data_IF_523150563547
#
_entry.id   IF_523150563547
#
_cell.length_a   1.000
_cell.length_b   1.000
_cell.length_c   1.000
_cell.angle_alpha   90.00
_cell.angle_beta   90.00
_cell.angle_gamma   90.00
#
_symmetry.space_group_name_H-M   'P 1'
#
loop_
_entity.id
_entity.type
_entity.pdbx_description
1 polymer ?
#
# COMPACT_ATOMS: atom_id res chain seq x y z
N UNK A 1 -11.83 53.92 -26.36
CA UNK A 1 -11.03 54.72 -24.74
C UNK A 1 -10.06 53.26 -24.14
N UNK A 2 -8.55 53.42 -24.39
CA UNK A 2 -8.01 52.63 -23.22
C UNK A 2 -7.87 51.21 -23.41
N UNK A 3 -7.54 50.30 -23.99
CA UNK A 3 -6.25 49.24 -23.67
C UNK A 3 -5.31 49.69 -22.63
N UNK A 4 -5.29 48.73 -22.00
CA UNK A 4 -4.32 48.98 -20.78
C UNK A 4 -3.64 47.70 -21.46
N UNK A 5 -2.36 47.39 -21.38
CA UNK A 5 -1.17 48.26 -20.73
C UNK A 5 -0.08 47.22 -20.80
N UNK A 6 0.34 46.40 -21.69
CA UNK A 6 1.90 45.26 -21.52
C UNK A 6 2.62 45.96 -20.65
N UNK A 7 2.49 45.23 -19.40
CA UNK A 7 3.95 45.73 -18.36
C UNK A 7 5.31 44.75 -19.14
N UNK A 8 5.89 45.39 -19.37
CA UNK A 8 7.06 45.54 -19.69
C UNK A 8 8.07 44.25 -19.16
N UNK A 9 8.46 43.36 -19.71
CA UNK A 9 9.62 42.64 -20.12
C UNK A 9 10.95 43.49 -20.17
N UNK A 10 10.93 43.68 -18.65
CA UNK A 10 13.24 44.62 -18.14
C UNK A 10 14.08 43.26 -18.54
N UNK A 11 14.66 42.38 -19.47
CA UNK A 11 15.59 41.66 -19.62
C UNK A 11 16.86 42.47 -19.02
N UNK A 12 17.44 42.08 -18.18
CA UNK A 12 18.50 42.51 -17.53
C UNK A 12 19.82 41.54 -18.93
N UNK A 13 20.32 42.12 -20.02
CA UNK A 13 20.89 41.03 -20.64
C UNK A 13 22.48 41.33 -19.67
N UNK A 14 22.75 40.27 -19.07
CA UNK A 14 24.37 40.33 -18.62
C UNK A 14 24.77 38.75 -18.49
N UNK A 15 25.55 38.18 -19.57
CA UNK A 15 26.19 36.78 -19.91
C UNK A 15 25.21 35.50 -19.48
N UNK A 16 24.62 35.34 -20.70
CA UNK A 16 25.16 34.33 -21.49
C UNK A 16 25.05 32.71 -21.14
N UNK A 17 23.86 32.51 -19.69
CA UNK A 17 23.51 31.45 -19.57
C UNK A 17 22.70 30.78 -19.22
N UNK A 18 21.25 30.59 -19.51
CA UNK A 18 20.35 30.34 -19.56
C UNK A 18 20.66 28.75 -18.35
N UNK A 19 20.13 29.08 -17.13
CA UNK A 19 20.27 28.50 -15.99
C UNK A 19 18.80 27.73 -15.99
N UNK A 20 18.15 26.98 -15.84
CA UNK A 20 16.86 26.46 -15.53
C UNK A 20 16.61 26.78 -14.41
N UNK A 21 15.76 28.06 -14.00
CA UNK A 21 14.83 27.94 -12.56
C UNK A 21 13.93 26.94 -12.14
N UNK A 22 14.60 26.34 -11.14
CA UNK A 22 13.92 24.46 -10.25
C UNK A 22 13.12 25.26 -10.20
N UNK A 23 11.57 25.31 -11.10
CA UNK A 23 10.45 24.90 -10.32
C UNK A 23 10.01 24.36 -9.25
N UNK A 24 10.77 23.56 -9.02
CA UNK A 24 10.67 22.50 -7.39
C UNK A 24 10.56 23.78 -6.75
N UNK A 25 11.58 24.31 -6.40
CA UNK A 25 11.79 25.22 -4.45
C UNK A 25 10.88 26.10 -4.73
N UNK A 26 9.96 26.30 -5.81
CA UNK A 26 8.75 27.29 -5.30
C UNK A 26 8.12 26.67 -4.15
N UNK A 27 7.60 25.22 -5.05
CA UNK A 27 6.92 24.87 -4.26
C UNK A 27 6.98 24.46 -2.71
N UNK A 28 8.25 23.65 -2.47
CA UNK A 28 8.71 24.10 -1.06
C UNK A 28 8.71 25.22 -0.24
N UNK A 29 9.14 25.92 -0.56
CA UNK A 29 9.30 27.12 0.10
C UNK A 29 7.75 28.09 0.53
N UNK A 30 6.89 28.06 -0.62
CA UNK A 30 5.46 27.59 0.12
C UNK A 30 4.98 26.92 1.23
N UNK A 31 5.63 25.62 1.22
CA UNK A 31 4.96 24.96 2.27
C UNK A 31 5.19 25.56 3.27
N UNK A 32 6.41 26.03 3.86
CA UNK A 32 7.41 26.14 5.13
C UNK A 32 6.79 27.66 5.49
N UNK A 33 6.11 28.60 4.64
CA UNK A 33 5.82 29.62 4.64
C UNK A 33 4.13 29.86 5.86
N UNK A 34 3.50 28.52 4.66
CA UNK A 34 2.25 28.54 5.56
C UNK A 34 2.53 27.04 7.24
N UNK A 35 3.26 26.79 7.10
CA UNK A 35 3.84 25.93 8.22
C UNK A 35 4.33 27.00 9.48
N UNK A 36 4.95 28.03 8.93
CA UNK A 36 5.63 29.29 9.95
C UNK A 36 4.04 30.46 10.46
N UNK A 37 3.36 30.56 9.84
CA UNK A 37 2.49 31.36 9.62
C UNK A 37 1.35 30.56 10.44
N UNK A 38 1.15 29.30 10.57
CA UNK A 38 -0.03 28.48 11.06
C UNK A 38 0.39 28.28 12.84
N UNK A 39 1.54 28.22 12.71
CA UNK A 39 2.38 27.96 14.21
C UNK A 39 2.33 29.28 15.48
N UNK A 40 2.61 30.39 14.69
CA UNK A 40 2.98 31.62 14.78
C UNK A 40 0.94 32.05 15.40
N UNK A 41 0.54 31.53 14.73
CA UNK A 41 -1.55 32.03 14.89
C UNK A 41 -1.41 31.29 16.46
N UNK A 42 -0.71 29.73 16.62
CA UNK A 42 -1.11 28.84 17.96
C UNK A 42 -0.28 29.78 18.95
N UNK A 43 0.96 30.62 18.95
CA UNK A 43 1.29 31.00 19.76
C UNK A 43 0.55 32.08 21.03
N UNK A 44 -0.25 32.67 19.98
CA UNK A 44 -1.25 34.45 20.23
C UNK A 44 -2.43 34.10 21.03
N UNK A 45 -2.84 32.79 21.14
CA UNK A 45 -4.52 32.26 21.46
C UNK A 45 -4.41 31.90 23.04
N UNK A 46 -2.69 31.50 23.69
CA UNK A 46 -3.30 30.46 24.91
C UNK A 46 -2.68 31.53 25.53
N UNK A 47 -2.12 33.08 26.08
CA UNK A 47 -1.74 33.90 26.84
C UNK A 47 -3.08 34.76 27.27
N UNK A 48 -4.47 34.61 27.72
CA UNK A 48 -5.46 35.57 27.60
C UNK A 48 -6.47 34.43 28.05
N UNK A 49 -6.23 33.86 29.32
CA UNK A 49 -7.63 33.92 30.26
C UNK A 49 -6.87 33.18 32.00
N UNK A 50 -6.94 34.26 32.76
CA UNK A 50 -6.69 33.90 34.33
C UNK A 50 -7.85 33.78 34.90
N UNK A 51 -7.77 32.74 35.78
CA UNK A 51 -9.05 32.52 37.08
C UNK A 51 -10.07 32.34 37.14
N UNK A 52 -10.57 31.93 37.61
CA UNK A 52 -11.48 31.31 38.81
C UNK A 52 -11.40 30.24 39.53
N UNK A 53 -11.06 30.45 40.43
CA UNK A 53 -11.25 29.40 41.90
C UNK A 53 -12.41 29.25 42.31
N UNK A 54 -12.69 27.88 43.07
CA UNK A 54 -13.37 27.48 44.16
C UNK A 54 -13.29 26.23 44.58
N UNK A 55 -12.43 25.41 45.89
CA UNK A 55 -13.55 25.13 47.20
C UNK A 55 -13.78 23.68 46.62
N UNK A 56 -13.42 22.73 47.21
CA UNK A 56 -14.14 21.22 47.55
C UNK A 56 -15.09 21.13 48.99
N UNK A 57 -15.89 20.12 48.45
CA UNK A 57 -16.86 19.68 49.69
C UNK A 57 -17.25 18.33 49.15
N UNK A 58 -17.90 17.38 49.98
CA UNK A 58 -17.74 16.20 50.43
C UNK A 58 -18.55 15.07 49.30
N UNK A 59 -18.61 13.76 49.52
CA UNK A 59 -19.41 12.82 48.77
C UNK A 59 -20.83 12.07 49.74
N UNK A 60 -21.83 11.71 49.32
CA UNK A 60 -22.24 10.96 48.73
C UNK A 60 -23.74 10.77 48.23
N UNK A 61 -24.70 9.78 47.65
CA UNK A 61 -24.61 8.84 46.61
C UNK A 61 -25.98 8.85 45.80
N UNK A 62 -26.70 7.77 44.94
CA UNK A 62 -27.79 7.58 44.36
C UNK A 62 -27.95 8.45 42.89
N UNK A 63 -28.42 8.02 41.84
CA UNK A 63 -28.89 6.60 41.67
C UNK A 63 -28.33 6.92 40.44
N UNK A 64 -28.52 5.43 39.27
CA UNK A 64 -28.93 5.01 37.73
C UNK A 64 -29.52 5.69 37.01
N UNK A 65 -29.03 6.61 35.73
CA UNK A 65 -29.31 6.42 34.65
C UNK A 65 -28.04 6.08 33.41
N UNK A 66 -28.31 4.85 32.97
CA UNK A 66 -26.92 4.48 32.20
C UNK A 66 -27.27 5.25 31.16
N UNK A 67 -26.16 6.30 30.69
CA UNK A 67 -25.70 6.59 29.70
C UNK A 67 -25.52 5.74 28.22
N UNK A 68 -26.05 5.15 27.18
CA UNK A 68 -25.86 4.70 26.03
C UNK A 68 -24.26 5.17 25.49
N UNK A 69 -23.08 4.47 26.03
CA UNK A 69 -21.48 4.34 25.67
C UNK A 69 -21.61 4.51 24.29
N UNK A 70 -21.52 5.33 23.73
CA UNK A 70 -21.18 6.27 22.81
C UNK A 70 -19.92 5.31 22.39
N UNK A 71 -19.54 4.14 22.12
CA UNK A 71 -18.39 3.43 21.31
C UNK A 71 -17.61 4.19 20.57
N UNK A 72 -16.93 5.11 20.32
CA UNK A 72 -15.79 5.54 19.57
C UNK A 72 -15.25 4.96 18.55
N UNK A 73 -16.11 4.44 17.43
CA UNK A 73 -16.14 3.82 16.24
C UNK A 73 -14.42 3.90 16.12
N UNK A 74 -13.88 3.36 16.02
CA UNK A 74 -12.32 2.93 15.79
C UNK A 74 -12.28 3.36 13.91
N UNK A 75 -11.76 3.87 13.46
CA UNK A 75 -11.59 4.32 12.42
C UNK A 75 -11.84 3.10 11.46
N UNK A 76 -10.88 1.85 11.45
CA UNK A 76 -10.91 0.55 11.18
C UNK A 76 -12.14 -0.08 11.28
N UNK A 77 -12.94 0.29 12.54
CA UNK A 77 -14.43 -0.80 12.32
C UNK A 77 -15.18 -0.22 11.60
N UNK A 78 -15.05 1.15 11.26
CA UNK A 78 -15.85 1.88 10.08
C UNK A 78 -15.65 1.01 8.30
N UNK A 79 -14.56 1.20 8.54
CA UNK A 79 -13.71 0.65 6.94
C UNK A 79 -14.50 -0.45 6.37
N UNK A 80 -14.24 -1.80 8.05
CA UNK A 80 -14.35 -3.07 7.92
C UNK A 80 -15.80 -3.20 7.71
N UNK A 81 -16.96 -2.52 7.76
CA UNK A 81 -18.42 -2.15 6.99
C UNK A 81 -18.51 -2.55 5.68
N UNK A 82 -16.94 -2.22 4.86
CA UNK A 82 -17.04 -1.99 3.28
C UNK A 82 -16.46 -2.78 2.85
N UNK A 83 -14.85 -2.75 3.65
CA UNK A 83 -13.67 -3.80 3.05
C UNK A 83 -13.53 -4.97 3.92
N UNK A 84 -12.37 -5.80 3.93
CA UNK A 84 -12.27 -6.96 4.15
C UNK A 84 -11.48 -6.82 5.41
N UNK A 85 -11.33 -6.98 6.76
CA UNK A 85 -10.58 -6.90 7.54
C UNK A 85 -8.86 -6.95 7.38
N UNK A 86 -7.91 -7.58 6.30
CA UNK A 86 -7.04 -7.39 6.18
C UNK A 86 -6.53 -5.74 5.71
N UNK A 87 -7.38 -5.82 4.45
CA UNK A 87 -7.13 -4.37 3.84
C UNK A 87 -8.06 -3.75 4.30
N UNK A 88 -8.91 -3.19 5.82
CA UNK A 88 -8.96 -2.25 6.21
C UNK A 88 -7.69 -1.73 6.93
N UNK A 89 -7.00 -2.61 7.63
CA UNK A 89 -5.73 -2.71 8.75
C UNK A 89 -4.78 -2.54 7.84
N UNK A 90 -4.29 -2.45 6.41
CA UNK A 90 -3.23 -1.86 5.20
C UNK A 90 -3.48 -0.52 4.96
N UNK A 91 -4.68 -0.05 4.95
CA UNK A 91 -4.98 1.36 5.12
C UNK A 91 -5.13 2.11 6.13
N UNK A 92 -5.16 1.99 6.94
CA UNK A 92 -5.05 2.45 8.30
C UNK A 92 -3.64 2.58 8.41
N UNK A 93 -2.64 1.49 8.66
CA UNK A 93 -1.23 1.74 8.53
C UNK A 93 -0.41 2.56 7.46
N UNK A 94 -0.81 2.44 6.36
CA UNK A 94 -0.59 3.26 4.92
C UNK A 94 -0.79 4.53 5.69
N UNK A 95 -2.20 4.88 6.06
CA UNK A 95 -2.52 6.52 6.55
C UNK A 95 -1.54 7.03 7.32
N UNK A 96 -1.30 5.84 8.46
CA UNK A 96 -0.29 6.21 9.31
C UNK A 96 1.21 6.64 9.41
N UNK A 97 1.78 5.90 8.10
CA UNK A 97 2.74 5.34 7.77
C UNK A 97 3.42 7.24 6.93
N UNK A 98 2.01 7.64 5.92
CA UNK A 98 1.96 9.00 5.44
C UNK A 98 1.77 10.13 5.98
N UNK A 99 1.94 10.10 7.69
CA UNK A 99 1.54 10.93 8.30
C UNK A 99 0.16 11.70 8.78
N UNK A 100 -0.67 11.32 8.23
CA UNK A 100 -2.17 11.67 7.92
C UNK A 100 -3.29 10.34 8.23
N UNK A 101 -3.30 10.17 9.92
CA UNK A 101 -4.18 9.08 10.46
C UNK A 101 -5.37 10.00 10.28
N UNK A 102 -6.01 8.24 10.27
CA UNK A 102 -7.38 8.66 9.45
C UNK A 102 -8.41 8.78 10.64
N UNK A 103 -9.50 9.66 10.66
CA UNK A 103 -10.59 10.48 11.78
C UNK A 103 -11.60 9.46 11.24
N UNK A 104 -12.72 9.02 12.48
CA UNK A 104 -13.80 8.70 11.91
C UNK A 104 -14.55 9.23 10.80
N UNK A 105 -14.55 10.33 11.06
CA UNK A 105 -15.31 11.04 9.40
C UNK A 105 -14.78 10.71 8.30
N UNK A 106 -13.54 10.52 8.38
CA UNK A 106 -12.47 10.76 6.98
C UNK A 106 -12.91 8.78 6.42
N UNK A 107 -12.48 8.23 7.52
CA UNK A 107 -13.12 6.91 6.93
C UNK A 107 -14.60 6.53 6.81
N UNK A 108 -15.64 7.09 7.14
CA UNK A 108 -16.96 7.06 6.48
C UNK A 108 -16.92 7.42 5.31
N UNK A 109 -16.28 8.76 4.95
CA UNK A 109 -15.99 9.28 3.44
C UNK A 109 -15.56 8.78 2.96
N UNK A 110 -14.74 7.72 3.03
CA UNK A 110 -13.49 7.06 2.48
C UNK A 110 -14.21 5.46 1.93
N UNK A 111 -15.35 4.78 3.03
CA UNK A 111 -16.28 3.86 3.04
C UNK A 111 -16.79 4.08 2.17
N UNK A 112 -17.83 5.03 2.01
CA UNK A 112 -18.54 5.79 0.98
C UNK A 112 -18.54 5.27 -0.27
N UNK A 113 -16.89 6.23 -0.60
CA UNK A 113 -16.15 6.42 -2.02
C UNK A 113 -15.65 4.67 -3.05
N UNK A 114 -15.43 3.87 -2.07
CA UNK A 114 -15.00 2.85 -2.30
C UNK A 114 -16.10 1.64 -2.59
N UNK A 115 -17.37 1.88 -1.57
CA UNK A 115 -18.53 1.77 -2.12
C UNK A 115 -19.41 1.66 -3.37
N UNK A 116 -18.76 3.16 -3.63
CA UNK A 116 -19.18 3.60 -5.18
C UNK A 116 -18.64 2.84 -6.33
N UNK A 117 -17.61 2.76 -6.08
CA UNK A 117 -16.37 2.02 -6.96
C UNK A 117 -16.83 0.98 -7.97
N UNK A 118 -17.70 0.43 -7.15
CA UNK A 118 -18.41 -0.93 -7.52
C UNK A 118 -19.57 -0.22 -8.48
N UNK A 119 -20.01 0.57 -8.77
CA UNK A 119 -21.15 1.47 -9.65
C UNK A 119 -20.44 1.56 -10.87
N UNK A 120 -19.37 2.42 -10.49
CA UNK A 120 -18.66 3.42 -11.36
C UNK A 120 -17.53 2.42 -11.90
N UNK A 121 -16.89 1.46 -11.84
CA UNK A 121 -15.97 1.33 -12.56
C UNK A 121 -15.34 -0.01 -12.77
N UNK A 122 -16.57 -1.23 -11.72
CA UNK A 122 -16.99 -2.00 -11.86
C UNK A 122 -16.12 -3.20 -10.84
N UNK A 123 -15.01 -2.10 -9.76
CA UNK A 123 -14.08 -2.91 -8.71
C UNK A 123 -15.12 -3.16 -7.72
N UNK A 124 -14.66 -4.27 -7.23
CA UNK A 124 -14.65 -4.55 -5.45
C UNK A 124 -14.20 -3.53 -4.28
N UNK A 125 -14.60 -2.68 -3.72
CA UNK A 125 -14.08 -2.35 -2.33
C UNK A 125 -12.74 -2.28 -2.38
N UNK A 126 -12.69 -4.09 -2.06
CA UNK A 126 -10.88 -4.61 -1.43
C UNK A 126 -10.05 -3.52 -2.84
N UNK A 127 -10.63 -4.11 -4.37
CA UNK A 127 -9.39 -3.69 -5.30
C UNK A 127 -9.63 -2.35 -5.52
N UNK A 128 -10.33 -1.36 -5.00
CA UNK A 128 -10.44 -0.26 -5.21
C UNK A 128 -9.75 0.28 -4.13
N UNK A 129 -9.10 -0.41 -2.74
CA UNK A 129 -8.01 -0.20 -2.22
C UNK A 129 -6.37 -0.16 -2.41
N UNK A 130 -6.36 -0.68 -3.37
CA UNK A 130 -5.00 -1.84 -3.78
C UNK A 130 -4.30 -0.43 -4.40
N UNK A 131 -4.86 0.85 -5.44
CA UNK A 131 -4.31 1.44 -5.98
C UNK A 131 -4.15 2.46 -5.09
N UNK A 132 -4.72 2.83 -3.76
CA UNK A 132 -3.97 3.87 -2.36
C UNK A 132 -2.85 3.78 -1.89
N UNK A 133 -2.72 2.11 -1.57
CA UNK A 133 -1.51 1.65 -1.00
C UNK A 133 -0.56 1.56 -1.74
N UNK A 134 -0.59 1.43 -2.89
CA UNK A 134 0.81 1.20 -3.87
C UNK A 134 1.25 2.68 -4.72
N UNK A 135 -0.03 3.67 -4.71
CA UNK A 135 0.65 4.64 -5.44
C UNK A 135 0.76 5.93 -3.91
N UNK A 136 0.11 5.60 -2.83
CA UNK A 136 0.51 6.11 -1.87
C UNK A 136 -0.58 7.88 -1.57
N UNK A 137 -1.93 7.07 -2.47
CA UNK A 137 -3.16 8.08 -2.26
C UNK A 137 -3.67 8.25 -0.76
N UNK A 138 -4.22 9.26 -0.75
CA UNK A 138 -4.84 9.80 0.39
C UNK A 138 -6.05 9.32 1.07
N UNK A 139 -6.95 9.03 -0.50
CA UNK A 139 -7.99 8.94 -0.75
C UNK A 139 -8.36 8.15 -2.14
N UNK A 140 -10.04 8.17 -2.46
CA UNK A 140 -10.16 7.54 -3.54
C UNK A 140 -11.06 7.73 -4.70
N UNK A 141 -11.17 8.28 -5.62
CA UNK A 141 -12.03 8.19 -6.53
C UNK A 141 -12.39 7.51 -7.55
N UNK A 142 -13.35 7.08 -8.03
CA UNK A 142 -14.45 6.01 -8.95
C UNK A 142 -13.20 6.85 -10.60
N UNK A 143 -13.22 7.89 -10.74
CA UNK A 143 -12.48 8.55 -12.01
C UNK A 143 -11.02 8.43 -11.86
N UNK A 144 -10.46 8.27 -11.01
CA UNK A 144 -8.76 8.34 -10.56
C UNK A 144 -8.84 6.41 -10.93
N UNK A 145 -9.02 5.29 -10.06
CA UNK A 145 -9.15 4.47 -10.85
C UNK A 145 -9.52 3.97 -12.02
N UNK A 146 -10.76 4.50 -13.02
CA UNK A 146 -10.51 4.19 -14.44
C UNK A 146 -9.55 4.74 -15.58
N UNK A 147 -9.03 6.09 -14.70
CA UNK A 147 -7.83 6.83 -15.95
C UNK A 147 -6.90 5.98 -14.60
N UNK A 148 -6.14 5.00 -13.91
CA UNK A 148 -5.23 3.90 -13.81
C UNK A 148 -5.79 2.97 -14.41
N UNK A 149 -6.65 2.57 -14.46
CA UNK A 149 -6.95 1.27 -15.79
C UNK A 149 -6.67 1.71 -17.02
N UNK A 150 -7.24 2.49 -17.78
CA UNK A 150 -6.82 3.29 -18.67
C UNK A 150 -5.28 3.07 -18.93
N UNK A 151 -4.80 3.62 -18.02
CA UNK A 151 -3.22 3.22 -18.15
C UNK A 151 -2.38 2.32 -18.02
N UNK A 152 -3.35 1.50 -17.98
CA UNK A 152 -2.93 -0.30 -17.81
C UNK A 152 -2.66 -1.00 -16.90
N UNK A 153 -2.96 0.23 -15.62
CA UNK A 153 -3.07 -0.70 -14.24
C UNK A 153 -3.88 -1.60 -14.27
N UNK A 154 -3.91 -2.61 -13.08
CA UNK A 154 -4.46 -3.50 -13.15
C UNK A 154 -4.78 -4.26 -11.15
N UNK A 155 -5.71 -4.77 -11.03
CA UNK A 155 -6.14 -4.85 -9.48
C UNK A 155 -5.12 -5.89 -9.39
N UNK A 156 -4.13 -6.36 -8.23
CA UNK A 156 -3.15 -7.12 -7.43
C UNK A 156 -3.79 -8.66 -7.87
N UNK A 157 -4.95 -8.71 -7.73
CA UNK A 157 -5.35 -10.29 -7.55
C UNK A 157 -5.38 -10.71 -9.14
N UNK A 158 -5.40 -9.60 -10.15
CA UNK A 158 -5.61 -9.92 -11.98
C UNK A 158 -4.06 -10.30 -12.26
N UNK A 159 -3.36 -9.21 -11.61
CA UNK A 159 -1.75 -9.28 -11.94
C UNK A 159 -1.58 -10.75 -11.68
N UNK A 160 -1.86 -11.20 -10.32
CA UNK A 160 -1.40 -12.35 -9.86
C UNK A 160 -1.89 -14.05 -10.78
N UNK A 161 -2.89 -13.36 -11.15
CA UNK A 161 -3.71 -14.44 -12.05
C UNK A 161 -3.27 -14.53 -13.57
N UNK A 162 -2.72 -12.69 -13.82
CA UNK A 162 -2.23 -12.90 -15.64
C UNK A 162 -0.85 -13.41 -15.52
N UNK A 163 -0.06 -13.11 -14.28
CA UNK A 163 1.39 -13.95 -14.08
C UNK A 163 1.49 -15.27 -14.45
N UNK A 164 0.63 -16.48 -13.72
CA UNK A 164 0.84 -17.64 -13.98
C UNK A 164 0.28 -18.26 -15.06
N UNK A 165 1.43 -18.50 -15.69
CA UNK A 165 1.18 -19.33 -16.81
C UNK A 165 1.25 -21.26 -16.58
N UNK A 166 0.14 -21.72 -16.88
CA UNK A 166 0.27 -23.31 -16.24
C UNK A 166 1.10 -23.78 -17.70
N UNK A 167 2.08 -24.76 -17.01
CA UNK A 167 2.75 -25.32 -18.01
C UNK A 167 2.61 -26.38 -19.35
N UNK A 168 1.44 -26.33 -19.32
CA UNK A 168 0.59 -26.84 -20.80
C UNK A 168 0.77 -25.77 -21.62
N UNK A 169 0.97 -24.10 -21.01
CA UNK A 169 0.57 -22.81 -22.19
C UNK A 169 2.12 -22.83 -22.38
N UNK A 170 3.15 -22.92 -21.52
CA UNK A 170 4.53 -22.76 -21.65
C UNK A 170 5.14 -23.29 -22.90
N UNK A 171 6.16 -22.14 -23.60
CA UNK A 171 7.15 -23.36 -24.54
C UNK A 171 7.81 -24.01 -23.92
N UNK A 172 8.62 -24.83 -24.76
CA UNK A 172 9.92 -25.73 -24.08
C UNK A 172 10.80 -25.28 -23.42
N UNK A 173 11.07 -24.03 -23.70
CA UNK A 173 12.12 -23.11 -23.72
C UNK A 173 12.00 -22.61 -22.50
N UNK A 174 10.74 -21.83 -22.24
CA UNK A 174 10.21 -21.28 -21.04
C UNK A 174 9.87 -22.22 -19.60
N UNK A 175 9.89 -23.11 -19.88
CA UNK A 175 8.86 -24.19 -18.85
C UNK A 175 10.85 -24.95 -18.63
N UNK A 176 11.69 -25.46 -19.51
CA UNK A 176 13.02 -25.49 -18.64
C UNK A 176 13.83 -23.72 -18.28
N UNK A 177 13.56 -23.20 -18.64
CA UNK A 177 13.96 -21.80 -17.79
C UNK A 177 13.42 -21.68 -16.43
N UNK A 178 12.08 -22.29 -16.65
CA UNK A 178 11.53 -21.90 -15.02
C UNK A 178 11.73 -23.33 -14.11
N UNK A 179 11.89 -24.44 -14.52
CA UNK A 179 12.84 -25.43 -13.62
C UNK A 179 14.27 -25.21 -14.00
N UNK A 180 14.76 -24.37 -14.84
CA UNK A 180 16.35 -24.06 -14.17
C UNK A 180 16.39 -23.32 -13.28
N UNK A 181 15.21 -22.79 -12.93
CA UNK A 181 15.40 -21.56 -11.55
C UNK A 181 14.90 -22.30 -10.41
N UNK A 182 14.06 -23.05 -10.56
CA UNK A 182 14.06 -23.65 -9.46
C UNK A 182 14.80 -25.18 -8.62
N UNK A 183 15.43 -25.65 -10.23
CA UNK A 183 17.03 -26.53 -9.91
C UNK A 183 18.07 -25.61 -8.88
N UNK A 184 18.54 -24.58 -9.53
CA UNK A 184 19.33 -23.38 -8.95
C UNK A 184 18.81 -22.87 -7.44
N UNK A 185 17.87 -22.50 -7.06
CA UNK A 185 16.96 -22.85 -5.66
C UNK A 185 17.45 -23.65 -4.78
N UNK A 186 16.80 -24.92 -5.54
CA UNK A 186 17.28 -26.41 -5.09
C UNK A 186 18.68 -26.83 -4.19
N UNK A 187 19.64 -26.36 -5.68
CA UNK A 187 20.78 -26.93 -5.39
C UNK A 187 21.69 -25.79 -4.27
N UNK A 188 21.07 -24.86 -4.33
CA UNK A 188 21.51 -23.44 -3.62
C UNK A 188 21.46 -23.30 -2.09
N UNK A 189 20.27 -24.20 -1.82
CA UNK A 189 19.19 -24.14 -0.36
C UNK A 189 19.45 -25.48 0.24
N UNK A 190 19.70 -26.51 -0.39
CA UNK A 190 20.14 -28.08 -0.34
C UNK A 190 18.63 -28.37 0.18
N UNK A 191 17.22 -28.14 -0.04
CA UNK A 191 16.20 -28.14 -0.17
C UNK A 191 15.43 -28.66 -1.13
N UNK A 192 14.34 -29.26 -1.29
CA UNK A 192 13.11 -29.66 -2.36
C UNK A 192 11.70 -29.56 -1.79
N UNK A 193 10.78 -29.27 -2.33
CA UNK A 193 9.76 -29.40 -2.01
C UNK A 193 8.52 -30.41 -3.04
N UNK A 194 8.56 -31.20 -2.21
CA UNK A 194 7.83 -32.24 -2.85
C UNK A 194 6.48 -31.84 -3.63
N UNK A 195 5.53 -30.90 -2.79
CA UNK A 195 4.17 -30.89 -2.75
C UNK A 195 3.65 -30.19 -3.93
N UNK A 196 5.35 -29.06 -4.44
CA UNK A 196 5.08 -27.92 -5.57
C UNK A 196 5.52 -28.14 -6.81
N UNK A 197 6.82 -29.35 -6.36
CA UNK A 197 8.10 -29.72 -7.95
C UNK A 197 7.66 -30.80 -7.83
N UNK A 198 6.90 -32.00 -7.11
CA UNK A 198 6.66 -33.58 -7.28
C UNK A 198 7.73 -34.38 -6.76
N UNK A 199 8.24 -35.47 -7.07
CA UNK A 199 9.31 -36.42 -6.50
C UNK A 199 10.56 -35.78 -6.30
N UNK A 200 11.32 -35.86 -5.33
CA UNK A 200 13.13 -34.68 -5.66
C UNK A 200 13.53 -35.27 -6.69
N UNK A 201 14.79 -35.08 -7.55
CA UNK A 201 15.67 -35.37 -8.20
C UNK A 201 16.01 -36.95 -7.62
N UNK A 202 16.00 -37.54 -9.11
CA UNK A 202 16.52 -39.07 -9.06
C UNK A 202 15.63 -39.97 -8.50
N UNK A 203 14.75 -39.66 -8.51
CA UNK A 203 13.61 -40.48 -7.57
C UNK A 203 12.33 -40.69 -8.60
N UNK A 204 11.62 -42.18 -8.67
CA UNK A 204 10.69 -42.46 -9.12
C UNK A 204 9.43 -41.32 -9.17
N UNK A 205 9.07 -40.72 -10.83
CA UNK A 205 8.02 -39.73 -10.54
C UNK A 205 8.38 -38.61 -10.72
N UNK A 206 9.70 -37.88 -10.92
CA UNK A 206 10.39 -36.64 -10.70
C UNK A 206 10.02 -36.29 -11.87
N UNK A 207 9.19 -35.09 -11.53
CA UNK A 207 8.46 -33.93 -12.74
C UNK A 207 10.15 -33.17 -13.36
N UNK A 208 11.04 -32.95 -12.81
CA UNK A 208 11.82 -32.23 -13.77
C UNK A 208 12.37 -32.90 -14.74
N UNK A 209 12.87 -32.08 -16.05
CA UNK A 209 13.39 -32.50 -17.21
C UNK A 209 14.82 -33.13 -17.40
N UNK A 210 14.35 -34.34 -17.74
CA UNK A 210 15.65 -34.78 -17.46
C UNK A 210 17.28 -34.41 -18.05
N UNK A 211 17.43 -33.68 -19.09
CA UNK A 211 18.30 -33.26 -19.19
C UNK A 211 18.87 -31.75 -17.95
N UNK A 212 18.10 -31.39 -17.59
CA UNK A 212 18.50 -30.61 -16.54
C UNK A 212 18.82 -31.11 -15.09
N UNK A 213 18.56 -32.80 -14.84
CA UNK A 213 18.87 -33.31 -13.88
C UNK A 213 20.43 -33.54 -13.84
N UNK A 214 20.93 -33.49 -12.67
CA UNK A 214 22.80 -34.06 -12.60
C UNK A 214 22.20 -35.10 -12.16
N UNK A 215 23.24 -36.13 -11.60
CA UNK A 215 23.44 -37.29 -11.15
C UNK A 215 23.57 -37.01 -9.83
N UNK A 216 23.82 -35.83 -9.07
CA UNK A 216 24.54 -35.51 -7.53
C UNK A 216 23.26 -34.47 -7.06
N UNK A 217 22.16 -34.56 -7.88
CA UNK A 217 20.70 -33.58 -7.83
C UNK A 217 20.27 -34.73 -6.53
N UNK A 218 19.39 -33.51 -5.64
CA UNK A 218 18.70 -34.70 -4.23
C UNK A 218 19.57 -34.72 -3.34
N UNK A 219 21.06 -34.69 -3.57
CA UNK A 219 21.90 -34.85 -2.24
C UNK A 219 22.87 -34.14 -2.10
N UNK A 220 23.44 -33.98 -1.00
CA UNK A 220 24.56 -33.56 -0.11
C UNK A 220 25.42 -34.24 -0.59
N UNK A 221 26.75 -33.08 -0.18
CA UNK A 221 28.29 -33.79 -0.33
C UNK A 221 28.30 -34.82 0.67
N UNK A 222 28.20 -34.75 1.63
CA UNK A 222 28.00 -36.52 2.69
C UNK A 222 27.37 -37.40 1.74
N UNK A 223 26.32 -37.12 1.11
CA UNK A 223 25.70 -38.30 0.58
C UNK A 223 24.20 -38.49 1.00
N UNK A 224 23.82 -37.37 1.94
CA UNK A 224 22.37 -37.35 2.51
C UNK A 224 21.72 -36.39 1.44
N UNK A 225 20.20 -36.83 1.86
CA UNK A 225 19.35 -36.34 0.89
C UNK A 225 19.38 -34.94 0.91
N UNK A 226 18.63 -33.73 0.35
CA UNK A 226 18.05 -32.72 0.75
C UNK A 226 17.08 -32.52 1.47
N UNK A 227 16.91 -31.93 2.41
CA UNK A 227 16.10 -31.30 2.76
C UNK A 227 14.57 -30.96 2.37
N UNK A 228 13.59 -31.88 2.70
CA UNK A 228 12.36 -32.19 2.22
C UNK A 228 11.64 -30.74 2.89
N UNK A 229 11.05 -29.84 2.16
CA UNK A 229 10.57 -28.44 2.88
C UNK A 229 8.92 -28.66 2.00
N UNK A 230 8.31 -29.75 2.77
CA UNK A 230 6.51 -29.47 2.39
C UNK A 230 5.65 -30.45 3.45
N UNK A 231 6.57 -31.71 4.05
CA UNK A 231 5.77 -32.47 4.62
C UNK A 231 5.59 -31.73 6.37
N UNK A 232 4.52 -30.83 6.62
CA UNK A 232 3.98 -30.78 7.67
C UNK A 232 3.94 -32.04 8.07
N UNK A 233 4.43 -32.35 9.22
CA UNK A 233 4.47 -33.60 10.01
C UNK A 233 2.68 -33.90 10.18
N UNK A 234 2.27 -34.70 9.58
CA UNK A 234 0.96 -35.50 10.09
C UNK A 234 0.78 -35.78 11.58
#
# INVERSE_FOLDING_TARGET
MRRFGCLSLVASLEDGRFTPLNFASRRFAYREERYRRNKASQVTQSDATEEIQKEGFPHTPSEENTPKEVQKKSPRSVLEAVLSQPIAVAVVEHRAKIKKPLTERGAELLAKRLAAAKDACGLTADQAADPMIERGWQGFDAEWAKNAMQSGWKPEAQRQASSYKPDSELSQEERDARWKKFMNYARNNRCWHSDVWGPMPNMLGCRVPAHLILPTDGRKSNGDPWTEQGRIAA
#
